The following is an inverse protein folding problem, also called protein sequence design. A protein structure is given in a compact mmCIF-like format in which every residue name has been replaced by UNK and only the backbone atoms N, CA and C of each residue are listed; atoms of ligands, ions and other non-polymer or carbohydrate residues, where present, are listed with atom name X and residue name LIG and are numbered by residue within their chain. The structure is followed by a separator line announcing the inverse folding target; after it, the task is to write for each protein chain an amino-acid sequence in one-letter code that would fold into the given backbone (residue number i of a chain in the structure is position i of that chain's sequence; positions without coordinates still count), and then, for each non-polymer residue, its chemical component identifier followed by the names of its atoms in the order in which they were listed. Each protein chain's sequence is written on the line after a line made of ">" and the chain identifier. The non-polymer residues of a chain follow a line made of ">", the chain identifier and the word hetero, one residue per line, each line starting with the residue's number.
data_IF_652000023893
#
_entry.id   IF_652000023893
#
_cell.length_a   1.000
_cell.length_b   1.000
_cell.length_c   1.000
_cell.angle_alpha   90.00
_cell.angle_beta   90.00
_cell.angle_gamma   90.00
#
_symmetry.space_group_name_H-M   'P 1'
#
loop_
_entity.id
_entity.type
_entity.pdbx_description
1 polymer ?
#
# COMPACT_ATOMS: atom_id res chain seq x y z
N UNK A 1 0.47 7.20 -21.94
CA UNK A 1 1.87 6.23 -22.19
C UNK A 1 1.63 5.89 -20.92
N UNK A 2 2.95 4.85 -20.74
CA UNK A 2 3.14 3.86 -19.36
C UNK A 2 4.58 4.81 -19.25
N UNK A 3 4.47 5.64 -18.27
CA UNK A 3 5.56 6.59 -17.40
C UNK A 3 5.89 5.76 -16.24
N UNK A 4 7.31 5.26 -15.91
CA UNK A 4 7.27 4.62 -14.96
C UNK A 4 7.73 5.41 -13.81
N UNK A 5 8.16 6.33 -14.03
CA UNK A 5 9.14 7.58 -13.38
C UNK A 5 7.38 8.34 -12.34
N UNK A 6 6.39 8.38 -13.03
CA UNK A 6 5.07 8.71 -12.73
C UNK A 6 4.59 7.77 -11.81
N UNK A 7 4.09 6.38 -12.53
CA UNK A 7 3.61 5.51 -11.51
C UNK A 7 4.61 5.39 -10.73
N UNK A 8 5.86 5.31 -10.20
CA UNK A 8 6.69 5.30 -8.55
C UNK A 8 6.09 6.92 -8.22
N UNK A 9 6.21 7.92 -8.56
CA UNK A 9 5.68 8.89 -7.78
C UNK A 9 4.33 9.09 -7.12
N UNK A 10 3.50 8.45 -7.78
CA UNK A 10 1.87 8.49 -7.41
C UNK A 10 2.12 7.12 -6.97
N UNK A 11 2.45 6.19 -6.66
CA UNK A 11 2.61 4.76 -5.43
C UNK A 11 3.11 5.21 -4.26
N UNK A 12 4.21 5.84 -4.19
CA UNK A 12 5.13 6.40 -3.07
C UNK A 12 4.20 7.70 -2.37
N UNK A 13 3.83 8.20 -3.04
CA UNK A 13 3.05 9.54 -2.47
C UNK A 13 1.57 8.44 -2.18
N UNK A 14 0.82 7.70 -2.21
CA UNK A 14 -0.28 6.74 -1.91
C UNK A 14 0.08 6.04 -0.95
N UNK A 15 1.24 5.48 -0.94
CA UNK A 15 1.48 4.89 0.52
C UNK A 15 2.08 5.94 1.18
N UNK A 16 2.58 6.56 1.64
CA UNK A 16 2.80 7.51 2.11
C UNK A 16 1.67 7.99 2.91
N UNK A 17 0.54 8.28 1.77
CA UNK A 17 -1.17 8.97 2.74
C UNK A 17 -1.61 7.51 3.23
N UNK A 18 -1.77 6.11 3.04
CA UNK A 18 -2.04 5.24 3.42
C UNK A 18 -1.69 5.07 4.84
N UNK A 19 -0.23 5.08 4.72
CA UNK A 19 0.62 4.59 6.33
C UNK A 19 0.14 5.97 7.32
N UNK A 20 0.19 7.41 7.17
CA UNK A 20 -0.54 8.23 7.68
C UNK A 20 -1.73 8.28 8.27
N UNK A 21 -2.92 7.56 7.56
CA UNK A 21 -4.06 8.21 7.33
C UNK A 21 -5.22 6.19 8.47
N UNK A 22 -4.00 4.93 8.55
CA UNK A 22 -4.04 4.14 8.26
C UNK A 22 -5.17 3.40 7.95
N UNK A 23 -5.59 3.85 6.38
CA UNK A 23 -6.92 3.42 5.56
C UNK A 23 -6.62 2.46 4.87
N UNK A 24 -7.43 0.91 4.46
CA UNK A 24 -7.26 -0.26 4.14
C UNK A 24 -6.85 -0.19 2.46
N UNK A 25 -5.55 -0.37 2.27
CA UNK A 25 -5.50 -0.48 0.89
C UNK A 25 -6.21 -2.05 0.12
N UNK A 26 -6.65 -1.81 -1.47
CA UNK A 26 -7.37 -3.01 -1.41
C UNK A 26 -6.74 -2.54 -3.42
N UNK A 27 -6.11 -3.96 -3.74
CA UNK A 27 -4.69 -3.87 -4.86
C UNK A 27 -4.96 -4.89 -5.35
N UNK A 28 -4.99 -4.97 -6.45
CA UNK A 28 -5.66 -6.28 -7.63
C UNK A 28 -4.33 -7.29 -7.92
N UNK A 29 -2.92 -6.95 -7.46
CA UNK A 29 -2.16 -7.63 -7.81
C UNK A 29 -1.25 -8.09 -6.00
N UNK A 30 -2.22 -7.81 -5.58
CA UNK A 30 -1.92 -8.27 -3.78
C UNK A 30 -2.30 -9.87 -3.77
N UNK A 31 -1.67 -10.56 -2.88
CA UNK A 31 -2.04 -12.25 -2.51
C UNK A 31 -3.38 -12.13 -1.73
N UNK A 32 -4.25 -12.50 -2.29
CA UNK A 32 -5.56 -12.80 -1.59
C UNK A 32 -5.93 -12.65 -0.42
N UNK A 33 -6.47 -12.12 0.27
CA UNK A 33 -7.79 -11.25 -0.06
C UNK A 33 -7.58 -10.15 -0.84
N UNK A 34 -6.49 -9.65 -0.74
CA UNK A 34 -5.76 -8.65 -0.83
C UNK A 34 -5.75 -7.26 -0.67
N UNK A 35 -6.29 -7.06 0.46
CA UNK A 35 -6.53 -6.13 1.78
C UNK A 35 -5.49 -6.01 2.54
N UNK A 36 -4.32 -4.68 2.43
CA UNK A 36 -3.61 -4.84 4.12
C UNK A 36 -3.75 -3.19 4.23
N UNK A 37 -2.89 -3.18 5.25
CA UNK A 37 -2.49 -1.66 6.05
C UNK A 37 -1.30 -1.90 5.38
N UNK A 38 -0.54 -0.27 5.14
CA UNK A 38 0.89 0.01 4.66
C UNK A 38 1.05 0.84 6.23
N UNK A 39 2.46 0.08 6.49
CA UNK A 39 3.12 0.79 7.44
C UNK A 39 4.80 1.29 7.32
N UNK A 40 5.39 2.52 7.88
CA UNK A 40 6.45 3.08 7.21
C UNK A 40 7.52 1.94 8.15
N UNK A 41 8.53 1.53 7.57
CA UNK A 41 9.79 0.84 7.95
C UNK A 41 10.68 1.73 7.70
N UNK A 42 11.76 2.55 8.70
CA UNK A 42 12.23 3.61 7.60
C UNK A 42 12.22 4.00 6.47
N UNK A 43 13.02 3.87 5.55
CA UNK A 43 12.80 4.29 3.96
C UNK A 43 11.64 3.07 3.41
N UNK A 44 11.38 2.29 3.37
CA UNK A 44 10.77 1.19 3.10
C UNK A 44 9.25 1.20 3.69
N UNK A 45 8.21 0.68 3.18
CA UNK A 45 7.17 0.03 3.24
C UNK A 45 6.34 -1.04 3.55
N UNK A 46 6.25 -1.43 4.76
CA UNK A 46 5.35 -3.13 4.87
C UNK A 46 4.04 -2.78 4.41
N UNK A 47 3.55 -3.77 3.85
CA UNK A 47 1.97 -4.08 3.87
C UNK A 47 1.88 -5.19 4.71
N UNK A 48 0.84 -4.51 5.46
CA UNK A 48 0.33 -6.02 6.68
C UNK A 48 -0.94 -6.23 6.50
N UNK A 49 -1.06 -7.58 5.97
CA UNK A 49 -2.32 -8.34 5.56
C UNK A 49 -3.15 -7.81 7.05
N UNK A 50 -4.76 -7.40 6.07
CA UNK A 50 -6.01 -7.40 7.07
C UNK A 50 -5.97 -8.41 7.83
N UNK A 51 -5.83 -9.00 9.38
CA UNK A 51 -6.12 -10.13 9.72
C UNK A 51 -7.45 -9.97 9.97
N UNK A 52 -8.30 -11.36 9.52
CA UNK A 52 -9.40 -12.27 9.52
C UNK A 52 -9.96 -12.85 10.46
N UNK A 53 -10.63 -11.48 11.91
CA UNK A 53 -10.47 -12.21 13.49
C UNK A 53 -12.06 -12.09 14.19
N UNK A 54 -13.23 -12.63 13.25
CA UNK A 54 -14.63 -13.21 13.39
C UNK A 54 -14.44 -14.62 13.83
#
# INVERSE_FOLDING_TARGET
>A
EHDPEEAARVRINLLRELAATREPLVATHLPFPSICHVAVDGDVFRCVPAVWDY
#
